data_IF_766383746530
#
_entry.id   IF_766383746530
#
_cell.length_a   1.000
_cell.length_b   1.000
_cell.length_c   1.000
_cell.angle_alpha   90.00
_cell.angle_beta   90.00
_cell.angle_gamma   90.00
#
_symmetry.space_group_name_H-M   'P 1'
#
loop_
_entity.id
_entity.type
_entity.pdbx_description
1 polymer ?
#
# COMPACT_ATOMS: atom_id res chain seq x y z
N UNK A 1 -12.46 8.99 22.07
CA UNK A 1 -11.70 9.94 21.56
C UNK A 1 -11.15 9.14 20.37
N UNK A 2 -11.46 9.27 18.86
CA UNK A 2 -10.32 8.44 18.00
C UNK A 2 -9.40 9.31 18.38
N UNK A 3 -8.16 8.16 18.19
CA UNK A 3 -6.62 8.35 18.61
C UNK A 3 -6.54 9.10 16.90
N UNK A 4 -5.75 10.47 16.75
CA UNK A 4 -5.64 10.92 15.30
C UNK A 4 -4.61 9.63 14.73
N UNK A 5 -4.53 9.74 13.61
CA UNK A 5 -4.07 8.63 12.47
C UNK A 5 -2.51 8.80 12.36
N UNK A 6 -1.92 8.47 13.07
CA UNK A 6 -0.47 8.04 12.75
C UNK A 6 0.22 8.63 11.41
N UNK A 7 0.80 9.90 11.21
CA UNK A 7 1.74 10.73 9.93
C UNK A 7 3.01 10.03 10.04
N UNK A 8 3.00 9.08 8.88
CA UNK A 8 4.57 8.77 9.03
C UNK A 8 5.24 9.31 7.65
N UNK A 9 6.71 9.56 7.52
CA UNK A 9 7.43 10.27 6.22
C UNK A 9 8.41 8.98 5.93
N UNK A 10 8.35 8.56 4.59
CA UNK A 10 9.28 7.18 4.42
C UNK A 10 10.40 8.03 4.22
N UNK A 11 11.57 7.52 4.11
CA UNK A 11 13.25 7.67 3.22
C UNK A 11 13.16 8.71 2.34
N UNK A 12 13.91 10.04 1.72
CA UNK A 12 13.88 9.65 0.27
C UNK A 12 15.66 8.68 0.14
N UNK A 13 15.23 9.33 -1.00
CA UNK A 13 16.37 8.13 -2.48
C UNK A 13 16.24 7.21 -2.93
N UNK A 14 14.94 6.25 -2.68
CA UNK A 14 14.23 5.84 -3.82
C UNK A 14 12.98 6.02 -4.61
N UNK A 15 12.50 5.35 -5.70
CA UNK A 15 11.32 5.77 -6.20
C UNK A 15 10.22 5.73 -5.41
N UNK A 16 9.02 6.41 -4.83
CA UNK A 16 8.17 6.28 -4.21
C UNK A 16 7.20 5.27 -4.62
N UNK A 17 7.07 4.42 -5.35
CA UNK A 17 6.79 3.37 -5.93
C UNK A 17 7.62 1.92 -5.54
N UNK A 18 8.64 1.92 -5.67
CA UNK A 18 9.44 1.20 -4.47
C UNK A 18 9.53 0.91 -3.40
N UNK A 19 9.41 2.28 -2.38
CA UNK A 19 8.90 2.76 -1.37
C UNK A 19 7.72 2.05 -0.92
N UNK A 20 6.99 2.41 -1.35
CA UNK A 20 5.22 2.04 -1.18
C UNK A 20 5.36 0.37 -1.39
N UNK A 21 5.90 -0.14 -2.68
CA UNK A 21 5.90 -1.77 -2.89
C UNK A 21 6.25 -2.57 -1.58
N UNK A 22 7.64 -1.81 -0.81
CA UNK A 22 8.53 -2.47 0.01
C UNK A 22 7.61 -2.18 1.79
N UNK A 23 6.61 -1.06 1.29
CA UNK A 23 6.46 -1.10 2.84
C UNK A 23 4.90 -2.10 2.87
N UNK A 24 4.23 -1.62 1.45
CA UNK A 24 3.46 -2.49 1.58
C UNK A 24 3.44 -4.12 2.03
N UNK A 25 4.80 -4.40 1.90
CA UNK A 25 5.44 -6.29 2.19
C UNK A 25 4.98 -6.23 3.70
N UNK A 26 5.42 -5.53 4.66
CA UNK A 26 4.66 -5.76 5.82
C UNK A 26 3.11 -5.57 6.71
N UNK A 27 2.62 -4.04 5.19
CA UNK A 27 1.48 -3.93 5.90
C UNK A 27 0.04 -4.55 4.90
N UNK A 28 0.10 -4.99 3.75
CA UNK A 28 -0.53 -5.54 3.09
C UNK A 28 -1.74 -6.42 3.75
N UNK A 29 -1.17 -7.08 4.56
CA UNK A 29 -2.15 -8.77 5.16
C UNK A 29 -2.35 -7.43 6.75
N UNK A 30 -2.10 -6.64 7.02
CA UNK A 30 -2.98 -5.46 8.20
C UNK A 30 -4.49 -5.42 7.10
N UNK A 31 -4.48 -5.31 6.11
CA UNK A 31 -5.96 -4.62 5.75
C UNK A 31 -5.64 -4.03 4.50
N UNK A 32 -6.89 -3.35 3.64
CA UNK A 32 -6.66 -2.38 2.69
C UNK A 32 -5.74 -1.21 2.91
N UNK A 33 -4.88 -1.27 1.76
CA UNK A 33 -4.11 -0.25 0.84
C UNK A 33 -4.55 1.01 0.00
N UNK A 34 -4.70 2.31 0.40
CA UNK A 34 -4.60 2.96 -0.42
C UNK A 34 -3.98 4.16 -0.81
N UNK A 35 -3.76 4.61 -2.20
CA UNK A 35 -2.40 4.92 -2.63
C UNK A 35 -3.19 6.46 -3.24
N UNK A 36 -2.84 7.36 -2.85
CA UNK A 36 -3.62 8.67 -3.31
C UNK A 36 -2.39 9.54 -4.31
N UNK A 37 -2.59 9.46 -5.37
CA UNK A 37 -1.49 10.32 -6.56
C UNK A 37 -2.12 11.46 -7.72
N UNK A 38 -1.67 12.04 -8.02
CA UNK A 38 -2.28 12.97 -9.45
C UNK A 38 -2.50 11.91 -10.19
N UNK A 39 -1.71 11.05 -10.71
CA UNK A 39 -1.69 9.85 -11.54
C UNK A 39 -2.08 8.49 -11.15
N UNK A 40 -3.06 8.11 -10.89
CA UNK A 40 -3.51 6.78 -10.33
C UNK A 40 -3.14 5.62 -10.89
N UNK A 41 -3.28 5.64 -12.43
CA UNK A 41 -2.89 4.62 -13.29
C UNK A 41 -1.07 4.47 -13.47
N UNK A 42 -1.01 5.82 -13.56
CA UNK A 42 0.51 5.42 -13.70
C UNK A 42 1.18 4.69 -12.33
N UNK A 43 0.97 5.74 -11.23
CA UNK A 43 1.36 4.99 -10.15
C UNK A 43 1.17 3.42 -9.43
N UNK A 44 -0.05 3.11 -9.99
CA UNK A 44 -0.39 1.46 -9.85
C UNK A 44 0.73 0.65 -10.59
N UNK A 45 0.93 1.20 -11.99
CA UNK A 45 1.39 0.31 -13.06
C UNK A 45 2.75 0.13 -12.14
N UNK A 46 3.49 1.63 -11.36
CA UNK A 46 4.84 1.30 -10.88
C UNK A 46 5.04 0.65 -9.54
N UNK A 47 4.02 0.70 -9.04
CA UNK A 47 4.06 -0.17 -7.60
C UNK A 47 3.71 -1.80 -7.97
N UNK A 48 3.48 -1.69 -9.09
CA UNK A 48 2.27 -3.24 -9.43
C UNK A 48 3.89 -3.98 -10.36
N UNK A 49 4.86 -3.22 -10.33
CA UNK A 49 6.06 -3.55 -11.43
C UNK A 49 6.74 -3.89 -10.22
N UNK A 50 7.39 -3.05 -9.01
CA UNK A 50 8.44 -3.66 -8.24
C UNK A 50 7.69 -4.20 -7.18
N UNK A 51 6.13 -4.61 -6.75
CA UNK A 51 6.03 -5.81 -6.25
C UNK A 51 6.05 -6.64 -6.97
N UNK A 52 6.23 -7.19 -8.37
CA UNK A 52 6.17 -8.18 -8.99
C UNK A 52 7.90 -8.71 -8.75
N UNK A 53 8.45 -7.59 -8.64
CA UNK A 53 10.42 -7.75 -8.22
C UNK A 53 10.62 -8.51 -6.85
N UNK A 54 9.92 -7.61 -5.69
CA UNK A 54 9.83 -8.01 -4.37
C UNK A 54 9.21 -9.26 -3.86
N UNK A 55 7.84 -10.24 -5.15
CA UNK A 55 7.61 -12.01 -5.19
C UNK A 55 9.15 -12.26 -5.98
N UNK A 56 9.85 -12.33 -7.20
CA UNK A 56 10.85 -12.56 -7.45
C UNK A 56 11.91 -12.98 -6.41
N UNK A 57 12.21 -11.72 -5.70
CA UNK A 57 13.30 -12.00 -4.49
C UNK A 57 12.69 -12.79 -3.46
N UNK A 58 11.81 -12.72 -2.98
CA UNK A 58 11.14 -14.26 -2.40
C UNK A 58 11.60 -15.21 -3.05
N UNK A 59 10.76 -15.40 -4.51
CA UNK A 59 10.84 -16.84 -4.79
C UNK A 59 12.20 -17.67 -5.09
N UNK A 60 12.98 -16.70 -5.05
CA UNK A 60 14.47 -16.86 -5.37
C UNK A 60 15.23 -16.89 -3.82
N UNK A 61 15.30 -16.84 -2.72
CA UNK A 61 14.82 -17.05 -1.32
C UNK A 61 14.73 -18.24 -1.23
N UNK A 62 13.44 -18.74 -1.31
CA UNK A 62 12.65 -19.72 -0.85
C UNK A 62 13.29 -20.99 -1.72
N UNK A 63 14.09 -20.76 -3.30
CA UNK A 63 14.33 -21.70 -3.71
C UNK A 63 15.90 -22.00 -3.27
N UNK A 64 16.58 -21.19 -2.71
CA UNK A 64 18.10 -20.94 -2.07
C UNK A 64 17.83 -21.46 -0.63
N UNK A 65 17.04 -21.78 -0.04
CA UNK A 65 16.37 -21.55 1.34
C UNK A 65 16.51 -23.14 1.30
N UNK A 66 17.50 -24.26 2.36
CA UNK A 66 18.03 -25.38 2.57
C UNK A 66 16.75 -25.88 4.16
N UNK A 67 16.77 -24.96 4.73
CA UNK A 67 15.92 -25.10 6.17
C UNK A 67 14.52 -25.07 5.94
N UNK A 68 14.06 -26.21 5.92
CA UNK A 68 12.45 -26.67 5.99
C UNK A 68 11.67 -25.52 6.88
N UNK A 69 11.80 -25.03 7.89
CA UNK A 69 11.37 -24.43 8.55
C UNK A 69 11.02 -22.73 7.86
N UNK A 70 12.32 -22.17 7.27
CA UNK A 70 12.59 -20.98 6.88
C UNK A 70 11.48 -21.18 5.60
N UNK A 71 11.61 -22.44 4.17
CA UNK A 71 11.34 -22.77 3.34
C UNK A 71 9.71 -23.15 3.43
N UNK A 72 9.02 -23.24 4.66
CA UNK A 72 7.77 -23.03 4.68
C UNK A 72 7.45 -21.52 4.83
N UNK A 73 7.86 -20.91 6.00
CA UNK A 73 7.11 -19.24 6.20
C UNK A 73 7.58 -18.99 4.70
N UNK A 74 8.69 -18.85 3.45
CA UNK A 74 8.62 -18.06 2.33
C UNK A 74 7.44 -18.42 1.34
N UNK A 75 6.99 -20.02 1.55
CA UNK A 75 5.89 -20.30 0.67
C UNK A 75 5.17 -19.59 1.08
N UNK A 76 4.24 -19.31 2.67
CA UNK A 76 3.20 -19.05 2.94
C UNK A 76 3.38 -17.38 2.36
N UNK A 77 4.41 -16.42 2.85
CA UNK A 77 4.38 -15.26 2.25
C UNK A 77 4.41 -15.29 0.45
N UNK A 78 5.12 -16.08 0.07
CA UNK A 78 4.83 -16.12 -1.51
C UNK A 78 3.25 -15.90 -2.19
N UNK A 79 2.86 -17.13 -1.42
CA UNK A 79 1.09 -17.55 -1.80
C UNK A 79 0.66 -15.76 -1.20
N UNK A 80 0.49 -15.02 -0.37
CA UNK A 80 -0.14 -13.81 0.35
C UNK A 80 0.31 -13.04 -0.83
N UNK A 81 1.52 -12.42 -1.00
CA UNK A 81 1.88 -11.89 -1.91
C UNK A 81 1.40 -11.91 -3.30
N UNK A 82 0.97 -13.05 -3.93
CA UNK A 82 0.36 -13.55 -5.07
C UNK A 82 -0.74 -13.34 -5.13
N UNK A 83 -1.55 -13.17 -3.77
CA UNK A 83 -3.02 -12.99 -3.50
C UNK A 83 -3.20 -11.64 -3.67
N UNK A 84 -2.38 -10.66 -3.74
CA UNK A 84 -2.23 -9.14 -3.78
C UNK A 84 -3.19 -8.36 -5.05
N UNK A 85 -3.90 -8.43 -4.96
CA UNK A 85 -4.46 -7.27 -6.06
C UNK A 85 -4.23 -5.82 -5.95
N UNK A 86 -4.05 -5.29 -7.09
CA UNK A 86 -4.04 -3.80 -7.53
C UNK A 86 -5.11 -3.23 -8.00
N UNK A 87 -5.67 -2.27 -7.64
CA UNK A 87 -6.96 -1.41 -8.67
C UNK A 87 -6.93 0.07 -8.35
N UNK A 88 -7.60 0.41 -9.62
CA UNK A 88 -8.54 1.96 -9.72
C UNK A 88 -9.58 1.96 -8.63
N UNK A 89 -9.99 2.81 -7.92
CA UNK A 89 -11.33 3.15 -7.40
C UNK A 89 -12.77 2.13 -8.35
N UNK A 90 -12.69 2.99 -9.45
CA UNK A 90 -13.62 2.53 -10.72
C UNK A 90 -13.57 1.49 -11.37
N UNK A 91 -12.42 0.75 -11.23
CA UNK A 91 -12.79 -0.76 -11.79
C UNK A 91 -12.30 -2.23 -10.60
N UNK A 92 -12.21 -1.87 -9.65
CA UNK A 92 -12.12 -2.97 -8.79
C UNK A 92 -11.68 -2.66 -7.39
N UNK A 93 -12.67 -2.22 -6.66
CA UNK A 93 -13.34 -1.49 -4.96
C UNK A 93 -12.68 -2.74 -4.37
N UNK A 94 -13.02 -4.07 -4.92
CA UNK A 94 -12.75 -5.06 -3.83
C UNK A 94 -10.94 -5.33 -3.78
N UNK A 95 -10.07 -4.63 -4.78
CA UNK A 95 -9.02 -4.96 -4.70
C UNK A 95 -7.87 -4.28 -3.17
N UNK A 96 -6.55 -5.14 -2.90
CA UNK A 96 -6.39 -4.75 -1.97
C UNK A 96 -5.16 -3.90 -1.99
N UNK A 97 -5.06 -3.26 -2.97
CA UNK A 97 -3.89 -1.88 -2.82
C UNK A 97 -5.18 -1.32 -3.90
N UNK A 98 -5.80 0.09 -3.46
CA UNK A 98 -6.56 0.99 -4.42
C UNK A 98 -5.47 1.77 -4.78
N UNK A 99 -5.70 2.45 -5.87
CA UNK A 99 -4.88 3.48 -6.27
C UNK A 99 -6.44 4.94 -6.31
N UNK A 100 -6.55 6.04 -6.07
CA UNK A 100 -7.29 7.11 -6.10
C UNK A 100 -6.70 8.63 -6.65
N UNK A 101 -7.74 9.26 -7.33
CA UNK A 101 -6.71 10.42 -7.43
C UNK A 101 -7.96 11.26 -6.04
N UNK A 102 -7.21 12.19 -5.83
CA UNK A 102 -7.34 13.28 -4.38
C UNK A 102 -9.36 13.50 -4.69
N UNK A 103 -9.71 13.43 -6.18
CA UNK A 103 -11.29 13.63 -6.32
C UNK A 103 -12.16 12.47 -5.40
N UNK A 104 -11.28 11.31 -5.28
CA UNK A 104 -11.90 10.39 -5.06
C UNK A 104 -12.11 9.84 -3.86
N UNK A 105 -11.43 11.02 -3.16
CA UNK A 105 -11.25 10.50 -1.49
C UNK A 105 -13.16 10.28 -0.90
N UNK A 106 -14.00 10.59 -1.44
CA UNK A 106 -15.21 9.70 -0.52
C UNK A 106 -15.38 8.70 -0.83
N UNK A 107 -14.65 7.74 -1.66
CA UNK A 107 -15.21 7.14 -2.05
C UNK A 107 -14.05 5.32 -1.82
N UNK A 108 -13.02 5.94 -0.78
CA UNK A 108 -12.46 5.63 0.33
C UNK A 108 -13.27 4.43 1.00
N UNK A 109 -12.75 3.33 0.84
CA UNK A 109 -14.12 2.08 1.92
C UNK A 109 -13.66 1.76 3.31
N UNK A 110 -14.28 1.99 3.96
CA UNK A 110 -13.85 1.99 5.32
C UNK A 110 -13.45 0.97 6.38
N UNK A 111 -12.85 0.07 5.24
CA UNK A 111 -12.12 -1.42 5.66
C UNK A 111 -10.51 -0.68 5.66
N UNK A 112 -10.19 0.40 5.15
CA UNK A 112 -8.60 0.71 5.00
C UNK A 112 -7.78 1.06 6.00
N UNK A 113 -6.45 0.44 5.86
CA UNK A 113 -5.77 0.71 7.64
C UNK A 113 -4.51 1.29 7.07
N UNK A 114 -4.38 1.81 5.52
CA UNK A 114 -3.07 2.60 5.38
C UNK A 114 -3.45 3.19 4.00
N UNK A 115 -3.16 4.29 4.03
CA UNK A 115 -3.42 5.46 3.36
C UNK A 115 -1.90 6.10 2.71
N UNK A 116 -1.31 5.84 1.87
CA UNK A 116 -0.24 6.39 1.02
C UNK A 116 -0.68 7.98 0.70
N UNK A 117 0.30 9.33 0.50
CA UNK A 117 -0.09 10.15 -0.43
C UNK A 117 1.09 10.82 -0.93
N UNK A 118 0.70 11.14 -1.91
CA UNK A 118 2.32 10.80 -2.86
C UNK A 118 2.22 12.59 -3.53
N UNK A 119 0.81 13.30 -3.09
CA UNK A 119 0.01 14.42 -3.35
C UNK A 119 -0.04 15.24 -2.26
N UNK A 120 0.29 16.70 -1.90
CA UNK A 120 -0.33 17.47 -1.20
C UNK A 120 -1.72 17.41 -1.59
N UNK A 121 -2.76 17.07 0.08
CA UNK A 121 -3.84 17.25 0.11
C UNK A 121 -4.13 18.80 0.38
N UNK A 122 -5.31 19.46 -0.31
CA UNK A 122 -5.41 20.66 1.01
C UNK A 122 -5.72 20.57 2.23
N UNK A 123 -6.24 21.81 2.83
CA UNK A 123 -5.67 21.60 5.04
C UNK A 123 -7.10 21.06 5.09
N UNK A 124 -8.24 21.51 4.33
CA UNK A 124 -9.59 20.69 4.67
C UNK A 124 -9.73 18.94 4.50
N UNK A 125 -8.96 18.86 3.31
CA UNK A 125 -9.54 17.08 3.27
C UNK A 125 -8.54 16.61 3.96
N UNK A 126 -7.10 16.73 3.79
CA UNK A 126 -6.27 16.46 5.02
C UNK A 126 -6.97 16.37 6.68
N UNK A 127 -7.43 17.24 6.70
CA UNK A 127 -8.34 17.47 7.92
C UNK A 127 -9.69 16.24 7.88
N UNK A 128 -10.49 16.34 7.02
CA UNK A 128 -11.56 15.44 6.65
C UNK A 128 -10.90 13.48 6.40
N UNK A 129 -9.81 13.54 5.85
CA UNK A 129 -9.52 12.29 5.61
C UNK A 129 -9.63 10.33 7.06
N UNK A 130 -9.31 11.19 8.01
CA UNK A 130 -9.44 10.56 9.35
C UNK A 130 -11.07 10.02 9.61
N UNK A 131 -11.82 10.69 9.34
CA UNK A 131 -13.34 10.47 9.29
C UNK A 131 -13.42 9.10 8.22
N UNK A 132 -13.03 9.33 7.33
CA UNK A 132 -13.59 8.01 6.39
C UNK A 132 -12.34 7.10 6.78
N UNK A 133 -11.19 7.04 7.85
CA UNK A 133 -10.37 6.36 8.26
C UNK A 133 -10.83 5.18 10.05
N UNK A 134 -10.90 3.71 9.89
CA UNK A 134 -10.97 3.23 10.72
C UNK A 134 -10.00 3.48 12.23
N UNK A 135 -10.31 2.89 13.19
CA UNK A 135 -9.43 3.41 14.42
C UNK A 135 -7.76 2.99 14.15
N UNK A 136 -6.34 3.69 13.92
CA UNK A 136 -5.60 2.58 14.06
C UNK A 136 -5.36 2.83 12.59
N UNK A 137 -5.73 3.38 12.21
CA UNK A 137 -5.18 3.38 10.54
C UNK A 137 -3.98 4.58 10.33
N UNK A 138 -3.04 3.99 9.44
CA UNK A 138 -1.69 4.77 9.36
C UNK A 138 -2.28 5.91 7.97
N UNK A 139 -1.57 6.73 8.26
CA UNK A 139 -1.23 7.90 6.62
C UNK A 139 0.20 7.90 6.82
N UNK A 140 0.61 7.50 5.38
CA UNK A 140 2.31 7.94 4.93
C UNK A 140 1.77 8.62 4.28
N UNK A 141 2.90 9.93 4.38
CA UNK A 141 3.57 10.87 3.31
C UNK A 141 4.71 10.63 2.35
N UNK A 142 4.86 10.19 1.43
CA UNK A 142 5.54 9.68 0.23
C UNK A 142 6.41 10.65 -0.05
N UNK A 143 7.85 10.99 0.35
CA UNK A 143 8.30 12.31 -0.38
C UNK A 143 8.43 12.16 -2.01
N UNK A 144 8.06 12.90 -2.51
CA UNK A 144 8.50 13.29 -4.21
C UNK A 144 10.01 13.30 -4.34
#
# INVERSE_FOLDING_TARGET
MKKAPQTYELPGGHSASSVIARHLYTRVELGRAIVIAANPAAIMAAISKQWKQLIRAVEREHAATLKADLRAVLADKQDQMQAVTFGLSYQRRTAAVLCLSPEELPAIPADTLTVYLLVELPEDRLQALPRHLPDGALTVKVGA
#
